data_IF_892876536900
#
_entry.id   IF_892876536900
#
_cell.length_a   1.000
_cell.length_b   1.000
_cell.length_c   1.000
_cell.angle_alpha   90.00
_cell.angle_beta   90.00
_cell.angle_gamma   90.00
#
_symmetry.space_group_name_H-M   'P 1'
#
loop_
_entity.id
_entity.type
_entity.pdbx_description
1 polymer ?
#
# COMPACT_ATOMS: atom_id res chain seq x y z
N UNK A 1 17.01 -2.01 3.48
CA UNK A 1 15.78 -0.53 4.19
C UNK A 1 15.07 -1.20 4.98
N UNK A 2 15.52 -0.51 6.52
CA UNK A 2 14.83 -0.06 7.37
C UNK A 2 13.82 0.80 7.32
N UNK A 3 13.03 1.08 6.32
CA UNK A 3 11.77 2.18 6.27
C UNK A 3 10.93 1.80 7.37
N UNK A 4 11.10 2.85 8.79
CA UNK A 4 10.48 2.99 10.00
C UNK A 4 8.47 3.29 9.18
N UNK A 5 8.35 2.35 9.21
CA UNK A 5 6.86 2.00 8.96
C UNK A 5 5.86 2.60 10.33
N UNK A 6 5.86 4.18 10.02
CA UNK A 6 4.93 4.51 10.91
C UNK A 6 3.69 3.93 10.96
N UNK A 7 3.46 2.88 12.28
CA UNK A 7 1.87 2.21 12.43
C UNK A 7 0.69 3.08 13.18
N UNK A 8 0.22 3.35 12.63
CA UNK A 8 -1.21 3.56 13.37
C UNK A 8 -2.07 2.51 13.76
N UNK A 9 -2.40 3.19 14.79
CA UNK A 9 -3.06 1.57 16.01
C UNK A 9 -4.39 1.95 15.29
N UNK A 10 -5.34 0.66 14.67
CA UNK A 10 -6.45 0.51 14.42
C UNK A 10 -6.78 0.03 15.85
N UNK A 11 -8.36 -0.45 16.33
CA UNK A 11 -9.02 -1.01 16.93
C UNK A 11 -9.92 -1.55 16.56
N UNK A 12 -9.71 -3.12 16.38
CA UNK A 12 -10.74 -3.58 15.33
C UNK A 12 -12.29 -3.85 16.15
N UNK A 13 -13.54 -3.37 15.60
CA UNK A 13 -15.00 -3.11 15.64
C UNK A 13 -15.76 -4.29 15.69
N UNK A 14 -16.42 -4.99 16.00
CA UNK A 14 -17.54 -5.91 15.83
C UNK A 14 -17.31 -6.09 14.50
N UNK A 15 -17.52 -7.07 13.68
CA UNK A 15 -17.89 -7.49 13.09
C UNK A 15 -17.09 -6.77 11.36
N UNK A 16 -16.10 -6.04 11.87
CA UNK A 16 -15.44 -6.17 11.17
C UNK A 16 -13.92 -6.87 10.49
N UNK A 17 -13.61 -6.94 9.18
CA UNK A 17 -13.06 -7.71 8.38
C UNK A 17 -11.58 -7.16 8.21
N UNK A 18 -10.32 -8.09 8.21
CA UNK A 18 -8.68 -7.39 7.89
C UNK A 18 -8.78 -6.90 6.31
N UNK A 19 -9.91 -7.51 5.84
CA UNK A 19 -10.03 -7.21 4.30
C UNK A 19 -10.76 -5.54 4.21
N UNK A 20 -11.85 -5.01 4.83
CA UNK A 20 -12.27 -3.91 5.38
C UNK A 20 -11.67 -2.74 5.75
N UNK A 21 -10.87 -3.56 6.56
CA UNK A 21 -9.52 -2.72 7.31
C UNK A 21 -8.38 -2.37 6.23
N UNK A 22 -8.20 -3.17 5.43
CA UNK A 22 -6.85 -2.83 4.20
C UNK A 22 -7.76 -2.23 3.35
N UNK A 23 -9.05 -2.40 2.88
CA UNK A 23 -9.52 -1.48 1.98
C UNK A 23 -9.60 0.44 2.81
N UNK A 24 -10.15 0.22 3.86
CA UNK A 24 -10.28 1.64 4.36
C UNK A 24 -8.75 2.41 4.88
N UNK A 25 -7.88 1.43 5.01
CA UNK A 25 -6.60 2.12 4.97
C UNK A 25 -5.40 2.61 3.98
N UNK A 26 -6.38 1.86 2.80
CA UNK A 26 -5.48 1.87 1.37
C UNK A 26 -4.07 0.63 1.69
N UNK A 27 -4.32 0.16 2.44
CA UNK A 27 -3.12 -1.03 2.59
C UNK A 27 -2.91 -1.97 1.89
N UNK A 28 -2.30 -3.04 1.58
CA UNK A 28 -2.70 -4.20 1.57
C UNK A 28 -2.61 -5.01 2.33
N UNK A 29 -3.03 -6.43 2.15
CA UNK A 29 -3.65 -7.54 3.49
C UNK A 29 -2.19 -7.84 3.96
N UNK A 30 -1.27 -7.98 2.53
CA UNK A 30 0.24 -8.70 3.17
C UNK A 30 0.67 -7.83 4.17
N UNK A 31 0.93 -6.32 3.82
CA UNK A 31 1.60 -5.47 4.46
C UNK A 31 0.90 -5.23 5.73
N UNK A 32 -0.27 -5.69 6.72
CA UNK A 32 -0.89 -5.57 7.39
C UNK A 32 -0.19 -6.55 8.34
N UNK A 33 -0.40 -8.16 7.63
CA UNK A 33 0.11 -9.43 8.49
C UNK A 33 1.33 -9.03 8.87
N UNK A 34 2.57 -8.73 7.90
CA UNK A 34 3.85 -8.06 8.23
C UNK A 34 3.88 -7.39 9.17
N UNK A 35 3.38 -6.38 9.54
CA UNK A 35 3.58 -5.70 11.06
C UNK A 35 3.05 -6.02 12.32
N UNK A 36 1.78 -7.18 11.81
CA UNK A 36 1.18 -7.79 12.62
C UNK A 36 1.51 -9.31 12.88
N UNK A 37 3.13 -9.58 13.07
CA UNK A 37 3.47 -11.02 13.33
C UNK A 37 2.81 -11.62 14.37
N UNK A 38 2.33 -11.29 15.42
CA UNK A 38 1.52 -11.54 16.37
C UNK A 38 0.01 -12.10 16.23
N UNK A 39 -0.33 -12.00 15.05
CA UNK A 39 -1.85 -12.51 14.59
C UNK A 39 -1.45 -13.59 13.66
N UNK A 40 -1.05 -14.86 14.37
CA UNK A 40 -0.96 -16.52 13.71
C UNK A 40 -1.57 -16.38 12.72
N UNK A 41 -3.14 -16.24 12.69
CA UNK A 41 -4.00 -16.67 11.76
C UNK A 41 -4.85 -15.18 11.40
N UNK A 42 -4.92 -14.65 10.32
CA UNK A 42 -5.08 -13.54 9.46
C UNK A 42 -6.94 -13.54 9.31
N UNK A 43 -7.39 -14.73 9.12
CA UNK A 43 -8.59 -14.81 8.96
C UNK A 43 -9.61 -14.38 9.59
N UNK A 44 -8.57 -14.16 11.42
CA UNK A 44 -9.90 -14.78 12.58
C UNK A 44 -9.04 -13.13 13.22
N UNK A 45 -9.83 -12.07 13.17
CA UNK A 45 -9.28 -11.00 14.11
C UNK A 45 -10.26 -10.76 15.21
N UNK A 46 -10.36 -10.35 16.66
CA UNK A 46 -11.47 -10.59 17.32
C UNK A 46 -11.75 -8.81 17.46
N UNK A 47 -13.03 -8.47 18.08
CA UNK A 47 -13.63 -7.34 18.26
C UNK A 47 -12.20 -6.69 19.38
N UNK A 48 -12.49 -5.52 19.98
CA UNK A 48 -11.01 -4.64 20.26
C UNK A 48 -10.15 -5.18 20.46
N UNK A 49 -9.10 -6.03 19.40
CA UNK A 49 -7.93 -6.13 19.01
C UNK A 49 -7.99 -4.85 18.51
N UNK A 50 -6.32 -4.13 19.21
CA UNK A 50 -5.42 -3.42 18.49
C UNK A 50 -4.49 -4.31 17.56
N UNK A 51 -4.26 -3.36 16.25
CA UNK A 51 -3.10 -4.42 15.25
C UNK A 51 -3.06 -2.84 14.64
N UNK A 52 -1.75 -2.72 14.38
CA UNK A 52 -0.41 -1.79 13.65
C UNK A 52 -1.03 -1.86 12.40
N UNK A 53 -1.52 -0.49 11.53
CA UNK A 53 -1.72 -0.50 10.20
C UNK A 53 -0.09 0.32 9.84
N UNK A 54 0.03 -0.05 8.68
CA UNK A 54 1.33 0.81 8.44
C UNK A 54 0.68 1.87 7.51
N UNK A 55 0.94 2.89 8.22
CA UNK A 55 0.82 4.13 7.23
C UNK A 55 2.36 4.45 6.05
N UNK A 56 1.64 3.76 5.22
CA UNK A 56 3.04 4.08 3.92
C UNK A 56 2.53 5.45 3.13
N UNK A 57 2.96 6.44 3.96
CA UNK A 57 3.20 7.82 3.60
C UNK A 57 4.30 7.74 2.46
N UNK A 58 5.67 7.27 2.91
CA UNK A 58 6.57 7.38 2.19
C UNK A 58 6.63 6.84 0.99
N UNK A 59 6.14 5.63 0.70
CA UNK A 59 5.65 4.96 -0.94
C UNK A 59 4.76 5.31 -1.55
N UNK A 60 3.90 6.01 -1.11
CA UNK A 60 2.73 6.95 -1.57
C UNK A 60 3.41 8.15 -2.39
N UNK A 61 4.25 8.68 -1.79
CA UNK A 61 5.08 9.51 -2.00
C UNK A 61 5.33 9.40 -3.25
N UNK A 62 6.32 8.48 -3.55
CA UNK A 62 7.08 7.91 -5.40
C UNK A 62 5.82 8.08 -6.29
N UNK A 63 4.75 7.11 -5.95
CA UNK A 63 3.77 6.65 -6.69
C UNK A 63 3.17 7.74 -7.20
N UNK A 64 2.78 9.09 -6.08
CA UNK A 64 2.39 10.10 -5.88
C UNK A 64 3.09 11.30 -7.26
N UNK A 65 4.35 11.37 -6.67
CA UNK A 65 5.31 12.00 -7.81
C UNK A 65 5.64 11.53 -9.05
N UNK A 66 5.59 10.05 -9.13
CA UNK A 66 4.94 9.78 -10.69
C UNK A 66 3.77 9.55 -11.41
N UNK A 67 2.66 9.57 -10.86
CA UNK A 67 1.47 10.06 -10.91
C UNK A 67 1.26 11.76 -11.46
N UNK A 68 1.84 12.50 -10.46
CA UNK A 68 1.84 14.01 -10.86
C UNK A 68 2.93 14.55 -12.13
N UNK A 69 3.79 13.89 -12.45
CA UNK A 69 4.86 13.84 -13.51
C UNK A 69 4.41 13.52 -14.63
N UNK A 70 3.54 12.76 -14.84
CA UNK A 70 2.51 11.89 -15.75
C UNK A 70 1.64 12.95 -16.24
N UNK A 71 0.64 13.40 -15.14
CA UNK A 71 -0.18 14.21 -15.34
C UNK A 71 -0.18 15.78 -16.14
N UNK A 72 1.30 15.96 -15.68
CA UNK A 72 2.05 17.57 -16.14
C UNK A 72 2.31 17.28 -17.85
N UNK A 73 2.41 16.00 -18.23
CA UNK A 73 3.08 16.19 -19.00
C UNK A 73 1.69 15.68 -20.43
N UNK A 74 0.50 14.63 -19.21
CA UNK A 74 -0.50 14.88 -20.00
C UNK A 74 -1.36 15.96 -20.74
N UNK A 75 -1.16 16.78 -19.50
CA UNK A 75 -2.01 17.99 -19.83
C UNK A 75 -0.92 18.89 -20.91
N UNK A 76 0.28 19.01 -21.08
CA UNK A 76 1.19 19.91 -22.11
C UNK A 76 0.54 19.21 -23.15
N UNK A 77 0.23 17.97 -23.39
CA UNK A 77 -0.60 17.34 -24.85
C UNK A 77 -2.41 17.37 -24.40
N UNK A 78 -2.78 17.83 -23.73
CA UNK A 78 -4.49 18.20 -23.48
C UNK A 78 -4.73 17.02 -23.15
N UNK A 79 -4.59 15.77 -22.59
CA UNK A 79 -5.23 15.11 -22.61
C UNK A 79 -5.60 15.18 -20.85
N UNK A 80 -6.38 14.31 -20.85
CA UNK A 80 -7.18 14.43 -19.46
C UNK A 80 -6.69 13.98 -18.41
N UNK A 81 -6.58 14.24 -17.24
CA UNK A 81 -5.22 13.32 -15.36
C UNK A 81 -5.40 12.39 -15.62
N UNK A 82 -4.38 11.52 -15.63
CA UNK A 82 -4.86 9.93 -15.21
C UNK A 82 -5.51 10.25 -13.54
N UNK A 83 -6.28 9.16 -13.12
CA UNK A 83 -7.02 9.41 -11.32
C UNK A 83 -6.31 7.89 -11.03
N UNK A 84 -5.52 8.25 -9.77
CA UNK A 84 -4.73 7.60 -8.97
C UNK A 84 -5.36 6.10 -8.66
N UNK A 85 -5.32 4.81 -9.03
CA UNK A 85 -5.72 3.55 -8.27
C UNK A 85 -5.01 2.96 -7.50
N UNK A 86 -5.16 2.96 -6.00
CA UNK A 86 -4.37 2.42 -5.18
C UNK A 86 -4.13 0.90 -5.53
N UNK A 87 -4.95 0.38 -6.15
CA UNK A 87 -4.68 -1.38 -6.19
C UNK A 87 -3.54 -1.48 -7.49
N UNK A 88 -3.62 -0.69 -8.13
CA UNK A 88 -3.16 -0.66 -9.44
C UNK A 88 -1.30 -0.38 -9.10
N UNK A 89 -1.30 0.72 -8.37
CA UNK A 89 -0.44 1.24 -7.50
C UNK A 89 0.93 0.40 -6.64
N UNK A 90 0.04 -0.45 -6.22
CA UNK A 90 0.10 -1.52 -5.34
C UNK A 90 0.94 -2.79 -6.51
N UNK A 91 0.03 -3.33 -7.20
CA UNK A 91 0.85 -4.10 -8.09
C UNK A 91 1.64 -3.98 -8.39
N UNK A 92 1.88 -2.31 -9.50
CA UNK A 92 2.92 -1.47 -10.09
C UNK A 92 4.29 -1.66 -9.01
N UNK A 93 4.19 -1.44 -7.57
CA UNK A 93 5.15 -1.73 -6.59
C UNK A 93 5.91 -2.80 -7.20
N UNK A 94 4.55 -4.10 -6.74
CA UNK A 94 5.30 -5.57 -6.00
C UNK A 94 6.05 -6.28 -7.43
N UNK A 95 5.31 -5.47 -8.63
CA UNK A 95 6.27 -5.83 -10.16
C UNK A 95 7.23 -5.15 -10.41
N UNK A 96 7.44 -3.52 -9.70
CA UNK A 96 9.10 -2.99 -9.96
C UNK A 96 10.29 -3.76 -9.24
N UNK A 97 9.41 -4.13 -7.59
CA UNK A 97 10.53 -4.85 -6.73
C UNK A 97 10.82 -6.53 -7.34
N UNK A 98 10.37 -6.79 -8.13
CA UNK A 98 10.54 -7.96 -8.97
C UNK A 98 11.23 -8.02 -10.03
N UNK A 99 10.61 -6.96 -10.72
CA UNK A 99 11.96 -6.72 -11.76
C UNK A 99 13.74 -5.98 -10.97
N UNK A 100 13.68 -5.61 -10.28
CA UNK A 100 14.84 -5.00 -9.74
C UNK A 100 15.12 -6.47 -8.82
N UNK A 101 14.47 -7.45 -8.61
CA UNK A 101 15.22 -8.44 -7.70
C UNK A 101 16.20 -9.29 -8.72
N UNK A 102 15.15 -9.42 -10.11
CA UNK A 102 15.53 -10.24 -11.17
C UNK A 102 16.51 -9.80 -12.39
N UNK A 103 17.38 -8.49 -11.67
CA UNK A 103 18.25 -7.96 -12.91
C UNK A 103 17.75 -7.46 -14.25
N UNK A 104 16.49 -7.06 -13.96
CA UNK A 104 15.80 -6.88 -15.87
C UNK A 104 16.46 -5.72 -16.40
N UNK A 105 17.24 -4.78 -15.94
CA UNK A 105 17.61 -3.31 -15.82
C UNK A 105 19.38 -3.93 -16.49
N UNK A 106 20.01 -4.62 -15.90
CA UNK A 106 20.94 -4.43 -16.53
C UNK A 106 21.06 -5.08 -18.01
N UNK A 107 22.27 -4.37 -18.91
CA UNK A 107 22.29 -4.44 -20.29
C UNK A 107 23.27 -3.78 -20.67
#
# INVERSE_FOLDING_TARGET
MNDSVLAATHTVRPGESLWRISKKYQVGLSEIIEVNEQIKNPDLIYPNQKMAIPTIDEIKKVEHQVIQYTNQEREKYGLAPLKPDWQLSRVARYKSQDMNSNNYFSH
#
